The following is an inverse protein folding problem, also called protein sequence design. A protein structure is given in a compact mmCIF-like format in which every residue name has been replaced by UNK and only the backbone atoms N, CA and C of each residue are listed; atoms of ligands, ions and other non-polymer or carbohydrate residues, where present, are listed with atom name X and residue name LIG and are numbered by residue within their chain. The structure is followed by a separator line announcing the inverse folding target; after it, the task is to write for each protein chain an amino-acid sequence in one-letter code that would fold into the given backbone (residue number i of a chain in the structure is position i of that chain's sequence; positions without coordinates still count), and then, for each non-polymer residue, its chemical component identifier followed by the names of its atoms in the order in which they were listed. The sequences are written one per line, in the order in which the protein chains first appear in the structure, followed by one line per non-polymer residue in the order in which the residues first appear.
data_IF_999536427023
#
_entry.id   IF_999536427023
#
_cell.length_a   1.000
_cell.length_b   1.000
_cell.length_c   1.000
_cell.angle_alpha   90.00
_cell.angle_beta   90.00
_cell.angle_gamma   90.00
#
_symmetry.space_group_name_H-M   'P 1'
#
loop_
_entity.id
_entity.type
_entity.pdbx_description
1 polymer ?
#
# COMPACT_ATOMS: atom_id res chain seq x y z
N UNK A 1 -9.06 7.14 -7.29
CA UNK A 1 -9.10 5.16 -7.37
C UNK A 1 -10.06 4.44 -6.17
N UNK A 2 -10.66 3.74 -7.10
CA UNK A 2 -11.56 2.65 -6.21
C UNK A 2 -11.03 2.21 -5.04
N UNK A 3 -11.70 2.37 -4.20
CA UNK A 3 -11.50 1.59 -2.25
C UNK A 3 -12.27 0.11 -2.48
N UNK A 4 -12.73 -0.42 -3.67
CA UNK A 4 -13.73 -1.57 -3.07
C UNK A 4 -12.47 -2.70 -3.58
N UNK A 5 -13.13 -3.84 -3.22
CA UNK A 5 -12.50 -5.21 -2.87
C UNK A 5 -12.49 -5.62 -4.57
N UNK A 6 -11.72 -5.72 -4.98
CA UNK A 6 -11.38 -6.93 -6.35
C UNK A 6 -12.28 -8.26 -6.53
N UNK A 7 -12.39 -8.81 -5.49
CA UNK A 7 -13.39 -10.02 -5.77
C UNK A 7 -14.87 -9.89 -5.31
N UNK A 8 -14.97 -8.57 -4.94
CA UNK A 8 -17.04 -8.73 -4.50
C UNK A 8 -16.81 -7.10 -4.89
N UNK A 9 -16.49 -6.34 -5.28
CA UNK A 9 -16.71 -4.90 -5.24
C UNK A 9 -17.39 -4.31 -4.19
N UNK A 10 -17.08 -4.37 -3.65
CA UNK A 10 -17.70 -3.70 -2.06
C UNK A 10 -16.83 -3.27 -1.90
N UNK A 11 -17.28 -1.63 -1.05
CA UNK A 11 -15.98 -0.39 -0.30
C UNK A 11 -16.11 -1.11 0.89
N UNK A 12 -16.60 -1.98 1.72
CA UNK A 12 -15.84 -2.26 3.21
C UNK A 12 -14.60 -3.22 2.91
N UNK A 13 -14.19 -2.10 2.99
CA UNK A 13 -12.49 -2.88 3.06
C UNK A 13 -11.80 -2.24 4.38
N UNK A 14 -11.25 -2.58 5.34
CA UNK A 14 -10.47 -3.15 6.51
C UNK A 14 -8.79 -3.05 6.30
N UNK A 15 -8.05 -1.70 6.53
CA UNK A 15 -6.34 -2.10 6.41
C UNK A 15 -5.46 -2.52 7.60
N UNK A 16 -5.10 -3.61 6.92
CA UNK A 16 -4.21 -4.54 8.14
C UNK A 16 -2.85 -3.71 7.78
N UNK A 17 -2.70 -2.68 8.41
CA UNK A 17 -1.36 -1.40 8.23
C UNK A 17 -0.09 -2.32 8.54
N UNK A 18 0.21 -2.81 9.39
CA UNK A 18 0.79 -3.61 10.50
C UNK A 18 1.61 -5.08 9.28
N UNK A 19 0.73 -5.35 8.48
CA UNK A 19 1.24 -6.49 7.80
C UNK A 19 1.28 -6.17 6.30
N UNK A 20 0.47 -4.77 6.11
CA UNK A 20 0.57 -3.87 4.45
C UNK A 20 -0.29 -4.75 3.91
N UNK A 21 -1.47 -5.32 4.33
CA UNK A 21 -2.25 -6.16 3.73
C UNK A 21 -3.82 -5.04 3.77
N UNK A 22 -5.01 -5.44 2.62
CA UNK A 22 -6.00 -5.15 2.71
C UNK A 22 -6.81 -6.22 2.94
N UNK A 23 -8.39 -6.35 4.05
CA UNK A 23 -8.93 -7.48 4.51
C UNK A 23 -10.80 -6.46 3.85
N UNK A 24 -11.19 -7.30 2.86
CA UNK A 24 -12.72 -6.88 2.81
C UNK A 24 -13.60 -7.79 3.73
N UNK A 25 -14.76 -6.76 4.37
CA UNK A 25 -15.23 -7.29 5.29
C UNK A 25 -16.60 -8.08 5.04
N UNK A 26 -16.64 -8.31 3.71
CA UNK A 26 -18.11 -8.85 3.13
C UNK A 26 -17.45 -10.56 2.88
N UNK A 27 -16.15 -10.22 1.82
CA UNK A 27 -16.02 -11.78 1.49
C UNK A 27 -14.72 -12.28 1.92
N UNK A 28 -14.03 -11.41 2.65
CA UNK A 28 -12.88 -12.14 3.40
C UNK A 28 -11.47 -12.18 2.42
N UNK A 29 -11.59 -11.57 1.36
CA UNK A 29 -10.84 -11.50 0.53
C UNK A 29 -9.64 -10.47 0.90
N UNK A 30 -8.28 -11.25 0.87
CA UNK A 30 -6.82 -10.54 1.69
C UNK A 30 -6.22 -10.42 0.20
N UNK A 31 -5.55 -9.20 0.02
CA UNK A 31 -5.07 -8.59 -0.86
C UNK A 31 -3.78 -7.16 -0.27
N UNK A 32 -2.61 -7.52 -1.03
CA UNK A 32 -1.55 -6.99 -1.00
C UNK A 32 -1.99 -5.01 -0.60
N UNK A 33 -1.24 -4.54 -0.09
CA UNK A 33 -1.24 -3.21 0.19
C UNK A 33 0.17 -2.44 -0.14
N UNK A 34 0.69 -2.38 -1.75
CA UNK A 34 1.67 -1.58 -1.64
C UNK A 34 1.57 -0.35 -1.42
N UNK A 35 2.54 0.74 -1.84
CA UNK A 35 3.06 1.76 -2.25
C UNK A 35 3.35 2.09 -3.34
N UNK A 36 2.26 3.07 -3.80
CA UNK A 36 2.63 3.15 -5.59
C UNK A 36 3.34 4.01 -5.85
N UNK A 37 4.48 3.59 -7.23
CA UNK A 37 5.50 4.00 -7.40
C UNK A 37 5.88 6.02 -7.08
N UNK A 38 6.98 5.71 -6.85
CA UNK A 38 7.26 7.17 -5.66
C UNK A 38 6.88 7.76 -4.33
N UNK A 39 5.79 6.81 -3.78
CA UNK A 39 5.25 7.35 -2.64
C UNK A 39 6.73 6.52 -1.46
N UNK A 40 6.78 7.97 -1.05
CA UNK A 40 7.74 7.08 0.47
C UNK A 40 6.75 6.84 1.94
N UNK A 41 7.43 5.34 2.30
CA UNK A 41 6.77 4.91 3.28
C UNK A 41 6.67 6.17 4.16
N UNK A 42 5.95 6.11 5.38
CA UNK A 42 5.83 7.54 6.02
C UNK A 42 6.05 6.56 7.62
N UNK A 43 6.82 5.02 7.70
CA UNK A 43 7.45 4.93 8.86
C UNK A 43 8.68 4.32 8.03
N UNK A 44 9.68 5.35 8.40
CA UNK A 44 11.47 5.18 8.14
C UNK A 44 12.43 5.51 9.16
N UNK A 45 13.52 5.10 8.42
CA UNK A 45 15.10 6.25 9.51
C UNK A 45 15.08 6.99 8.80
N UNK A 46 14.97 8.58 9.89
CA UNK A 46 15.52 9.72 9.35
C UNK A 46 16.75 9.39 8.50
N UNK A 47 17.36 8.77 8.07
CA UNK A 47 18.62 8.75 7.09
C UNK A 47 17.57 8.72 5.68
N UNK A 48 16.37 7.45 5.90
CA UNK A 48 15.80 6.95 4.00
C UNK A 48 16.40 8.28 3.66
N UNK A 49 15.66 9.35 3.58
CA UNK A 49 15.60 10.49 2.72
C UNK A 49 16.84 11.36 2.68
N UNK A 50 18.12 11.02 3.06
CA UNK A 50 19.15 11.03 2.54
C UNK A 50 20.03 10.44 1.41
N UNK A 51 19.57 9.46 0.99
CA UNK A 51 19.80 8.77 0.15
C UNK A 51 19.30 8.75 -1.70
N UNK A 52 18.31 9.26 -1.91
CA UNK A 52 17.41 9.63 -3.16
C UNK A 52 17.30 10.33 -3.94
N UNK A 53 19.15 10.89 -3.97
CA UNK A 53 19.66 11.46 -5.36
C UNK A 53 20.29 10.79 -5.94
N UNK A 54 20.20 9.77 -7.30
CA UNK A 54 20.61 9.46 -8.29
C UNK A 54 20.21 9.11 -8.77
N UNK A 55 19.99 9.38 -9.76
CA UNK A 55 19.29 8.67 -11.45
C UNK A 55 19.00 6.75 -11.67
N UNK A 56 18.11 6.53 -11.57
CA UNK A 56 18.08 5.47 -12.79
C UNK A 56 17.00 5.65 -13.87
N UNK A 57 17.77 6.34 -14.95
CA UNK A 57 17.70 6.02 -16.03
C UNK A 57 18.56 5.58 -16.67
N UNK A 58 18.64 4.23 -17.18
CA UNK A 58 19.13 3.78 -18.22
C UNK A 58 18.91 2.03 -18.32
#
# INVERSE_FOLDING_TARGET
MKKACPQCSSDAVVLLRSMNLKLCSDCKHEWAWHLDAGQKPLVASNRADRGLTSEQQA
#
